data_IF_140311868917
#
_entry.id   IF_140311868917
#
_cell.length_a   1.000
_cell.length_b   1.000
_cell.length_c   1.000
_cell.angle_alpha   90.00
_cell.angle_beta   90.00
_cell.angle_gamma   90.00
#
_symmetry.space_group_name_H-M   'P 1'
#
loop_
_entity.id
_entity.type
_entity.pdbx_description
1 polymer ?
#
# COMPACT_ATOMS: atom_id res chain seq x y z
N UNK A 1 -0.34 -16.29 29.91
CA UNK A 1 0.38 -17.07 29.07
C UNK A 1 0.69 -16.48 27.15
N UNK A 2 1.22 -15.85 26.58
CA UNK A 2 1.29 -15.17 25.32
C UNK A 2 2.55 -14.17 25.23
N UNK A 3 3.83 -14.32 25.40
CA UNK A 3 4.40 -13.26 25.70
C UNK A 3 6.03 -13.99 25.79
N UNK A 4 6.09 -14.68 24.83
CA UNK A 4 7.46 -15.33 24.57
C UNK A 4 8.33 -15.94 23.27
N UNK A 5 7.84 -15.08 22.67
CA UNK A 5 8.25 -15.23 21.13
C UNK A 5 9.33 -14.62 20.77
N UNK A 6 9.43 -13.47 21.18
CA UNK A 6 10.53 -12.08 20.52
C UNK A 6 11.64 -11.67 20.16
N UNK A 7 12.73 -12.73 21.43
CA UNK A 7 14.04 -12.69 21.75
C UNK A 7 15.02 -13.53 21.13
N UNK A 8 14.58 -14.29 20.23
CA UNK A 8 15.80 -15.44 19.84
C UNK A 8 16.26 -14.79 18.03
N UNK A 9 16.06 -13.98 17.62
CA UNK A 9 17.31 -14.19 16.69
C UNK A 9 18.34 -13.11 16.67
N UNK A 10 18.35 -11.83 17.81
CA UNK A 10 19.58 -10.90 18.22
C UNK A 10 20.51 -11.91 18.63
N UNK A 11 20.66 -12.68 19.79
CA UNK A 11 21.69 -12.88 20.07
C UNK A 11 22.73 -13.91 19.39
N UNK A 12 22.68 -14.23 18.22
CA UNK A 12 23.87 -14.61 17.38
C UNK A 12 24.23 -14.15 16.48
N UNK A 13 23.68 -12.22 16.44
CA UNK A 13 24.43 -11.45 15.76
C UNK A 13 25.79 -10.94 16.32
N UNK A 14 25.58 -11.08 17.79
CA UNK A 14 26.96 -11.14 18.53
C UNK A 14 28.36 -11.53 18.36
N UNK A 15 27.69 -12.58 18.09
CA UNK A 15 29.35 -13.88 18.20
C UNK A 15 29.96 -13.84 16.89
N UNK A 16 29.65 -13.34 15.92
CA UNK A 16 30.22 -12.96 14.48
C UNK A 16 30.47 -11.73 14.45
N UNK A 17 29.93 -10.97 15.17
CA UNK A 17 30.36 -9.41 15.04
C UNK A 17 32.12 -9.29 16.02
N UNK A 18 32.62 -10.01 16.40
CA UNK A 18 33.56 -9.59 16.75
C UNK A 18 35.10 -8.98 15.96
N UNK A 19 34.74 -9.64 14.79
CA UNK A 19 36.34 -8.38 13.80
C UNK A 19 35.61 -6.85 12.97
N UNK A 20 34.22 -6.86 12.85
CA UNK A 20 33.51 -5.53 12.52
C UNK A 20 33.77 -4.27 13.56
N UNK A 21 34.76 -5.00 15.10
CA UNK A 21 35.04 -3.50 15.67
C UNK A 21 36.60 -3.11 15.62
N UNK A 22 36.95 -3.99 14.84
CA UNK A 22 38.73 -4.00 15.38
C UNK A 22 39.18 -3.22 14.34
N UNK A 23 38.65 -2.28 13.24
CA UNK A 23 39.78 -1.26 11.91
C UNK A 23 39.08 -0.02 11.71
N UNK A 24 40.13 0.95 12.25
CA UNK A 24 39.84 2.56 12.18
C UNK A 24 38.44 2.78 11.23
N UNK A 25 38.64 3.57 9.75
CA UNK A 25 37.18 3.82 9.33
C UNK A 25 36.68 2.67 8.82
N UNK A 26 36.63 1.71 9.10
CA UNK A 26 35.69 0.35 8.37
C UNK A 26 34.31 0.84 9.67
N UNK A 27 34.40 1.42 10.71
CA UNK A 27 33.28 1.25 11.39
C UNK A 27 32.36 2.46 11.33
N UNK A 28 32.05 3.26 10.13
CA UNK A 28 31.67 4.31 10.16
C UNK A 28 30.44 4.03 9.05
N UNK A 29 29.25 3.68 9.23
CA UNK A 29 27.90 3.70 8.06
C UNK A 29 27.26 4.30 7.74
N UNK A 30 27.63 5.56 8.55
CA UNK A 30 27.21 7.14 7.43
C UNK A 30 27.80 8.00 8.04
N UNK A 31 27.93 8.91 6.90
CA UNK A 31 28.17 10.56 7.33
C UNK A 31 27.27 11.70 6.64
N UNK A 32 27.05 12.24 7.63
CA UNK A 32 26.29 13.41 7.57
C UNK A 32 27.15 14.75 7.59
N UNK A 33 27.36 15.19 6.55
CA UNK A 33 28.42 15.97 6.61
C UNK A 33 29.77 16.22 7.32
N UNK A 34 30.17 16.40 8.42
CA UNK A 34 31.14 16.56 9.17
C UNK A 34 30.96 15.34 10.25
N UNK A 35 29.71 14.96 10.52
CA UNK A 35 29.06 14.03 12.01
C UNK A 35 29.30 12.54 10.92
N UNK A 36 29.84 11.67 11.62
CA UNK A 36 30.24 10.30 11.54
C UNK A 36 29.14 9.39 12.39
N UNK A 37 28.39 8.61 11.92
CA UNK A 37 27.82 7.60 12.60
C UNK A 37 28.20 6.50 12.20
N UNK A 38 28.24 5.77 13.80
CA UNK A 38 28.98 4.65 14.19
C UNK A 38 28.03 3.50 13.37
N UNK A 39 28.75 2.22 13.21
CA UNK A 39 27.99 0.86 12.96
C UNK A 39 27.95 0.39 14.39
N UNK A 40 28.74 1.25 15.62
CA UNK A 40 27.49 0.24 17.12
C UNK A 40 26.36 0.78 17.18
N UNK A 41 26.02 2.65 17.28
CA UNK A 41 25.68 3.41 17.14
C UNK A 41 24.39 2.74 16.42
N UNK A 42 24.31 2.70 14.98
CA UNK A 42 23.40 2.08 14.29
C UNK A 42 22.77 0.96 14.47
N UNK A 43 23.81 -0.51 14.89
CA UNK A 43 23.09 -1.54 15.42
C UNK A 43 22.22 -1.28 16.95
N UNK A 44 22.65 -0.65 18.23
CA UNK A 44 21.97 -0.21 19.19
C UNK A 44 20.76 0.44 18.80
N UNK A 45 20.62 1.06 17.68
CA UNK A 45 19.25 1.70 17.14
C UNK A 45 18.33 0.89 16.71
N UNK A 46 19.37 -0.39 15.84
CA UNK A 46 18.43 -1.43 15.41
C UNK A 46 17.86 -2.15 16.54
N UNK A 47 18.65 -2.86 17.24
CA UNK A 47 17.96 -3.70 18.30
C UNK A 47 16.78 -2.47 19.68
N UNK A 48 17.16 -1.62 19.31
CA UNK A 48 15.76 -0.39 19.90
C UNK A 48 14.53 -0.44 19.31
N UNK A 49 14.31 -0.82 17.72
CA UNK A 49 13.17 -1.20 16.40
C UNK A 49 12.64 -2.63 16.84
N UNK A 50 11.57 -2.81 17.37
CA UNK A 50 11.06 -4.23 17.33
C UNK A 50 10.87 -4.59 16.23
N UNK A 51 11.34 -5.07 15.59
CA UNK A 51 10.58 -6.09 14.04
C UNK A 51 10.41 -6.98 14.33
N UNK A 52 9.18 -7.35 14.04
CA UNK A 52 8.36 -8.51 13.64
C UNK A 52 8.93 -9.30 12.15
N UNK A 53 9.00 -10.81 12.82
CA UNK A 53 9.08 -11.61 11.77
C UNK A 53 8.37 -11.63 10.13
N UNK A 54 7.47 -10.85 10.80
CA UNK A 54 6.04 -11.03 9.39
C UNK A 54 6.36 -9.53 8.91
N UNK A 55 7.13 -8.88 9.31
CA UNK A 55 7.39 -7.80 8.65
C UNK A 55 9.08 -7.67 7.96
N UNK A 56 9.22 -9.05 8.56
CA UNK A 56 10.30 -9.73 7.39
C UNK A 56 10.31 -10.19 5.97
N UNK A 57 9.23 -11.25 6.57
CA UNK A 57 8.63 -11.95 5.45
C UNK A 57 7.96 -11.33 4.45
N UNK A 58 7.33 -10.24 4.57
CA UNK A 58 6.56 -9.21 3.96
C UNK A 58 6.99 -8.36 3.29
N UNK A 59 8.40 -7.99 3.73
CA UNK A 59 9.09 -6.49 3.08
C UNK A 59 10.10 -6.79 2.07
N UNK A 60 10.97 -8.07 3.04
CA UNK A 60 12.55 -8.63 2.75
C UNK A 60 13.03 -7.42 3.46
N UNK A 61 14.22 -8.66 4.25
CA UNK A 61 15.06 -8.26 5.52
C UNK A 61 16.39 -6.47 4.76
N UNK A 62 16.39 -6.69 3.53
CA UNK A 62 16.88 -5.47 3.08
C UNK A 62 16.33 -4.10 3.15
N UNK A 63 15.24 -4.72 2.69
CA UNK A 63 14.61 -3.10 2.60
C UNK A 63 13.88 -2.67 3.86
N UNK A 64 13.78 -3.53 4.55
CA UNK A 64 13.55 -2.95 6.41
C UNK A 64 14.39 -2.45 6.62
N UNK A 65 15.90 -2.87 6.90
CA UNK A 65 16.94 -2.18 7.04
C UNK A 65 17.31 -0.95 6.51
N UNK A 66 17.12 -0.82 5.26
CA UNK A 66 17.26 0.47 4.71
C UNK A 66 16.27 1.51 5.04
N UNK A 67 15.13 0.96 5.40
CA UNK A 67 13.67 2.30 6.02
C UNK A 67 14.23 2.52 7.32
N UNK A 68 14.15 1.56 8.35
CA UNK A 68 15.55 1.68 9.50
C UNK A 68 16.56 2.81 9.63
N UNK A 69 17.47 2.67 8.45
CA UNK A 69 18.68 3.50 8.58
C UNK A 69 18.35 5.07 7.72
N UNK A 70 17.49 4.92 7.12
CA UNK A 70 16.58 6.01 6.72
C UNK A 70 16.35 7.14 7.64
N UNK A 71 15.08 6.25 8.27
CA UNK A 71 14.72 6.84 9.57
C UNK A 71 15.52 7.42 10.56
N UNK A 72 16.90 7.03 10.73
CA UNK A 72 17.77 6.52 12.15
C UNK A 72 18.38 8.20 11.61
N UNK A 73 18.79 8.31 10.19
CA UNK A 73 19.71 9.29 9.13
C UNK A 73 18.52 10.44 9.93
N UNK A 74 17.45 10.62 9.76
CA UNK A 74 16.51 11.80 9.87
C UNK A 74 16.61 12.03 10.91
N UNK A 75 16.23 10.94 12.00
CA UNK A 75 16.75 11.62 13.51
C UNK A 75 17.62 12.44 13.86
N UNK A 76 18.64 11.72 12.98
CA UNK A 76 20.32 12.31 13.68
C UNK A 76 20.17 13.80 13.09
N UNK A 77 19.82 13.96 11.87
CA UNK A 77 19.66 15.44 10.92
C UNK A 77 18.18 16.30 12.09
N UNK A 78 17.55 15.55 12.27
CA UNK A 78 16.91 16.77 13.17
C UNK A 78 17.71 16.99 14.88
N UNK A 79 18.44 16.01 15.08
CA UNK A 79 19.02 16.13 16.27
C UNK A 79 19.87 17.15 16.19
N UNK A 80 21.21 17.48 14.63
CA UNK A 80 21.81 18.26 14.47
C UNK A 80 21.16 19.84 14.41
N UNK A 81 20.36 19.98 13.89
CA UNK A 81 19.06 21.13 13.92
C UNK A 81 18.60 21.41 14.52
N UNK A 82 18.01 20.78 15.93
CA UNK A 82 18.03 21.61 16.79
C UNK A 82 18.80 22.18 17.78
N UNK A 83 20.54 21.36 18.01
CA UNK A 83 21.47 21.68 18.14
C UNK A 83 21.56 23.08 18.00
N UNK A 84 22.07 22.92 16.32
CA UNK A 84 22.27 24.43 15.85
C UNK A 84 20.98 25.29 16.32
N UNK A 85 19.94 25.41 15.96
CA UNK A 85 18.80 26.15 16.28
C UNK A 85 18.61 26.47 18.19
N UNK A 86 19.60 26.07 19.08
CA UNK A 86 19.19 25.90 20.36
C UNK A 86 18.15 25.73 21.25
N UNK A 87 17.40 24.65 20.65
CA UNK A 87 16.00 23.96 20.81
C UNK A 87 16.72 22.82 21.85
N UNK A 88 16.28 23.04 23.20
CA UNK A 88 16.90 22.20 24.54
C UNK A 88 15.34 22.39 25.13
N UNK A 89 15.10 21.12 25.47
CA UNK A 89 14.16 20.60 26.51
C UNK A 89 15.25 20.54 27.57
N UNK A 90 14.83 21.21 28.80
CA UNK A 90 15.19 21.30 30.08
C UNK A 90 14.93 19.89 30.87
N UNK A 91 14.82 19.40 31.46
CA UNK A 91 15.03 18.42 32.67
C UNK A 91 13.52 18.68 33.48
N UNK A 92 13.51 20.01 33.38
CA UNK A 92 12.21 20.62 34.80
C UNK A 92 11.06 20.43 33.82
N UNK A 93 11.31 20.84 32.14
CA UNK A 93 10.20 20.93 31.09
C UNK A 93 9.94 19.42 30.87
N UNK A 94 10.76 18.60 30.88
CA UNK A 94 10.50 16.75 30.23
C UNK A 94 9.59 16.61 31.64
N UNK A 95 10.60 16.74 32.59
CA UNK A 95 9.42 16.38 34.07
C UNK A 95 7.67 17.00 33.91
N UNK A 96 7.63 18.09 33.82
CA UNK A 96 6.37 18.86 33.61
C UNK A 96 5.46 18.30 32.50
N UNK A 97 6.40 17.68 31.23
CA UNK A 97 5.51 17.19 30.36
C UNK A 97 4.93 15.89 31.07
N UNK A 98 5.84 14.84 30.87
CA UNK A 98 5.37 13.49 31.73
C UNK A 98 4.50 13.58 33.31
N UNK A 99 4.43 14.60 33.87
CA UNK A 99 3.73 15.01 35.05
C UNK A 99 1.76 15.34 35.02
N UNK A 100 1.87 15.37 33.69
CA UNK A 100 0.78 16.17 32.72
C UNK A 100 0.33 15.65 31.98
N UNK A 101 0.59 14.41 31.83
CA UNK A 101 0.55 13.18 30.92
C UNK A 101 -0.67 12.27 31.42
N UNK A 102 -2.32 12.60 31.13
CA UNK A 102 -3.23 11.72 32.04
C UNK A 102 -3.66 10.34 32.01
N UNK A 103 -2.40 9.86 30.56
CA UNK A 103 -2.21 8.18 31.23
C UNK A 103 -1.23 7.95 32.54
N UNK A 104 -0.91 8.61 32.99
CA UNK A 104 0.17 8.73 34.26
C UNK A 104 -0.71 9.91 35.53
N UNK A 105 -2.12 9.87 35.26
CA UNK A 105 -2.46 10.91 36.31
C UNK A 105 -3.93 9.76 36.92
N UNK A 106 -4.25 10.00 38.42
CA UNK A 106 -4.89 9.68 39.04
C UNK A 106 -5.87 10.96 39.52
N UNK A 107 -6.83 11.31 39.34
CA UNK A 107 -8.03 12.46 39.97
C UNK A 107 -6.89 13.65 39.84
N UNK A 108 -6.14 14.33 38.77
CA UNK A 108 -5.34 15.09 37.97
C UNK A 108 -3.79 15.48 38.77
N UNK A 109 -3.58 14.18 39.79
CA UNK A 109 -2.07 14.12 40.29
C UNK A 109 -1.22 12.99 39.41
N UNK A 110 0.24 13.21 39.05
CA UNK A 110 0.59 12.20 38.99
C UNK A 110 1.12 11.40 39.89
N UNK A 111 0.22 9.87 39.26
CA UNK A 111 0.82 8.56 40.02
C UNK A 111 2.05 8.03 39.40
N UNK A 112 2.96 7.70 40.11
CA UNK A 112 4.05 7.31 39.81
C UNK A 112 4.31 5.67 39.43
N UNK A 113 3.12 4.89 40.11
CA UNK A 113 2.91 3.90 40.12
C UNK A 113 1.88 3.32 38.58
N UNK A 114 2.04 4.36 37.94
CA UNK A 114 1.07 4.28 36.64
C UNK A 114 2.26 4.27 35.86
N UNK A 115 3.04 5.15 36.22
CA UNK A 115 4.18 5.59 34.76
C UNK A 115 5.11 4.37 35.20
N UNK A 116 5.13 3.66 36.32
CA UNK A 116 6.38 2.56 36.30
C UNK A 116 5.87 1.15 36.04
N UNK A 117 4.49 1.15 35.77
CA UNK A 117 3.74 0.11 35.17
C UNK A 117 3.54 0.49 33.67
N UNK A 118 3.19 1.74 33.37
CA UNK A 118 3.34 1.62 31.70
C UNK A 118 4.49 1.28 31.28
N UNK A 119 5.90 1.15 31.80
CA UNK A 119 7.14 1.26 31.39
C UNK A 119 7.35 -0.54 31.14
N UNK A 120 7.18 -0.98 32.26
CA UNK A 120 7.07 -2.63 32.57
C UNK A 120 6.03 -3.26 31.70
N UNK A 121 5.07 -2.62 31.21
CA UNK A 121 4.01 -3.43 30.24
C UNK A 121 4.34 -2.78 28.82
N UNK A 122 5.13 -1.43 28.19
CA UNK A 122 5.55 -1.03 27.66
C UNK A 122 6.98 -1.87 26.91
N UNK A 123 7.98 -2.31 28.17
CA UNK A 123 8.72 -2.82 28.42
C UNK A 123 10.39 -1.94 28.06
N UNK A 124 9.94 -0.73 28.43
CA UNK A 124 11.15 0.58 28.15
C UNK A 124 11.63 0.55 29.96
N UNK A 125 12.82 0.88 30.47
CA UNK A 125 13.41 1.63 31.02
C UNK A 125 13.59 3.24 31.00
N UNK A 126 12.99 4.00 32.56
CA UNK A 126 12.74 5.50 32.55
C UNK A 126 13.41 6.16 31.57
N UNK A 127 14.75 6.05 31.28
CA UNK A 127 15.96 6.72 30.70
C UNK A 127 15.45 6.96 28.77
N UNK A 128 14.82 5.34 28.47
CA UNK A 128 14.83 5.04 27.31
C UNK A 128 13.44 5.82 26.50
N UNK A 129 12.82 5.76 27.34
CA UNK A 129 11.06 6.50 27.38
C UNK A 129 11.43 7.86 27.36
N UNK A 130 12.18 8.34 28.45
CA UNK A 130 12.55 9.84 28.74
C UNK A 130 13.32 9.97 27.54
N UNK A 131 13.96 10.11 27.38
CA UNK A 131 15.03 10.21 25.67
C UNK A 131 13.62 10.01 24.43
N UNK A 132 12.74 9.50 24.59
CA UNK A 132 11.92 9.15 23.48
C UNK A 132 10.80 10.35 23.16
N UNK A 133 10.41 10.61 24.68
CA UNK A 133 9.66 12.16 24.53
C UNK A 133 10.24 13.34 24.61
N UNK A 134 12.00 13.47 25.20
CA UNK A 134 12.55 14.49 24.67
C UNK A 134 12.73 14.18 23.23
N UNK A 135 13.43 13.68 22.29
CA UNK A 135 13.16 13.38 20.87
C UNK A 135 11.77 14.47 20.18
N UNK A 136 10.41 13.77 20.22
CA UNK A 136 9.18 13.99 20.39
C UNK A 136 8.89 15.63 20.45
N UNK A 137 9.44 16.27 21.65
CA UNK A 137 9.22 17.18 21.77
C UNK A 137 9.88 18.31 21.13
N UNK A 138 11.21 17.80 21.11
CA UNK A 138 12.51 18.81 20.26
C UNK A 138 12.05 18.92 18.47
N UNK A 139 11.67 17.72 18.54
CA UNK A 139 11.06 17.49 17.32
C UNK A 139 9.90 18.35 16.72
N UNK A 140 9.21 18.50 17.80
CA UNK A 140 7.89 19.92 17.56
C UNK A 140 8.38 20.89 17.64
N UNK A 141 8.87 21.12 18.29
CA UNK A 141 9.68 22.16 18.96
C UNK A 141 10.05 22.98 17.21
N UNK A 142 11.20 22.19 16.61
CA UNK A 142 11.44 22.45 15.42
C UNK A 142 10.29 22.58 14.66
N UNK A 143 9.93 22.12 14.60
CA UNK A 143 9.07 22.10 13.74
C UNK A 143 7.73 23.36 13.38
N UNK A 144 7.54 23.31 14.86
CA UNK A 144 7.23 24.85 14.86
C UNK A 144 8.04 26.17 15.07
N UNK A 145 8.98 26.04 14.87
CA UNK A 145 9.76 27.25 14.90
C UNK A 145 9.74 27.29 13.50
N UNK A 146 9.44 26.92 12.12
CA UNK A 146 10.00 26.79 11.24
C UNK A 146 8.06 27.15 10.30
N UNK A 147 7.05 26.20 10.80
CA UNK A 147 5.75 26.66 10.80
C UNK A 147 5.00 27.57 11.87
N UNK A 148 5.71 28.06 13.08
CA UNK A 148 4.66 28.25 14.45
C UNK A 148 4.06 29.87 13.66
N UNK A 149 3.23 30.15 13.84
CA UNK A 149 2.97 32.01 13.82
C UNK A 149 1.98 32.15 12.26
N UNK A 150 2.48 31.32 11.31
CA UNK A 150 1.87 31.30 10.16
C UNK A 150 0.35 31.52 10.00
N UNK A 151 -0.39 32.59 9.89
CA UNK A 151 -1.76 32.62 9.84
C UNK A 151 -2.24 32.74 8.44
N UNK A 152 -2.87 31.94 7.50
CA UNK A 152 -3.29 32.00 6.37
C UNK A 152 -4.09 33.09 5.97
N UNK A 153 -3.76 34.18 5.02
CA UNK A 153 -4.68 34.93 4.71
C UNK A 153 -6.39 34.45 4.44
N UNK A 154 -6.94 34.97 4.98
CA UNK A 154 -8.76 34.51 4.61
C UNK A 154 -8.68 34.23 3.33
N UNK A 155 -8.88 35.18 2.19
CA UNK A 155 -8.87 34.79 0.92
C UNK A 155 -8.79 33.59 0.32
N UNK A 156 -7.30 32.79 0.73
CA UNK A 156 -7.47 31.54 0.59
C UNK A 156 -7.69 30.74 1.08
N UNK A 157 -8.50 30.99 2.07
CA UNK A 157 -9.53 29.97 2.78
C UNK A 157 -11.06 29.70 2.27
N UNK A 158 -11.62 31.47 2.13
CA UNK A 158 -12.70 31.81 0.92
C UNK A 158 -12.42 31.25 -0.24
N UNK A 159 -11.04 30.81 -1.11
CA UNK A 159 -11.47 30.12 -2.51
C UNK A 159 -11.30 28.55 -2.12
N UNK A 160 -10.93 27.90 -1.21
CA UNK A 160 -11.15 26.76 -0.83
C UNK A 160 -12.46 26.50 -0.17
N UNK A 161 -12.57 27.26 0.43
CA UNK A 161 -14.03 27.20 0.66
C UNK A 161 -15.30 27.26 -0.42
N UNK A 162 -15.29 28.25 -1.18
CA UNK A 162 -16.17 28.47 -2.49
C UNK A 162 -15.70 27.12 -3.46
N UNK A 163 -14.13 26.56 -3.80
CA UNK A 163 -13.99 25.88 -4.78
C UNK A 163 -14.74 24.48 -4.58
N UNK A 164 -14.78 23.87 -3.25
CA UNK A 164 -15.49 23.13 -2.71
C UNK A 164 -17.16 23.10 -2.32
N UNK A 165 -17.28 24.06 -2.14
CA UNK A 165 -19.48 24.40 -1.47
C UNK A 165 -19.81 24.79 -2.85
N UNK A 166 -18.93 25.65 -4.39
CA UNK A 166 -19.95 26.00 -5.22
C UNK A 166 -20.99 25.11 -6.20
N UNK A 167 -22.07 25.44 -5.97
CA UNK A 167 -22.82 24.46 -6.73
C UNK A 167 -23.11 24.84 -8.51
N UNK A 168 -23.07 23.49 -8.77
CA UNK A 168 -23.47 23.14 -10.72
C UNK A 168 -24.54 23.19 -11.09
N UNK A 169 -24.99 23.92 -12.41
CA UNK A 169 -26.07 23.24 -12.81
C UNK A 169 -25.46 22.49 -14.20
N UNK A 170 -25.46 21.74 -14.27
CA UNK A 170 -25.21 20.81 -15.12
C UNK A 170 -25.70 20.52 -16.28
N UNK A 171 -25.70 20.42 -17.67
CA UNK A 171 -26.13 19.60 -18.38
C UNK A 171 -25.41 18.38 -19.34
N UNK A 172 -26.32 16.97 -19.03
CA UNK A 172 -24.99 16.29 -19.47
C UNK A 172 -26.01 15.09 -20.48
N UNK A 173 -25.13 14.40 -21.04
CA UNK A 173 -25.17 12.95 -21.85
C UNK A 173 -24.52 11.66 -21.35
N UNK A 174 -25.40 10.77 -21.38
CA UNK A 174 -24.45 9.35 -20.77
C UNK A 174 -24.22 8.65 -22.15
N UNK A 175 -22.99 9.05 -22.70
CA UNK A 175 -22.07 8.59 -23.68
C UNK A 175 -21.61 6.76 -23.84
N UNK A 176 -22.05 6.35 -22.31
CA UNK A 176 -22.08 4.96 -22.77
C UNK A 176 -23.36 4.42 -23.43
N UNK A 177 -24.55 5.08 -23.40
CA UNK A 177 -26.03 4.47 -24.03
C UNK A 177 -25.96 4.71 -25.76
N UNK A 178 -24.64 5.73 -25.89
CA UNK A 178 -24.31 6.13 -27.31
C UNK A 178 -23.33 5.19 -28.07
N UNK A 179 -22.61 5.01 -26.89
CA UNK A 179 -21.11 4.10 -27.70
C UNK A 179 -22.20 2.45 -27.49
N UNK A 180 -22.41 1.69 -26.89
CA UNK A 180 -23.12 0.20 -26.67
C UNK A 180 -24.02 0.32 -28.19
N UNK A 181 -24.68 1.11 -28.81
CA UNK A 181 -25.14 1.16 -29.65
C UNK A 181 -24.52 0.21 -30.84
N UNK A 182 -23.57 -0.12 -30.86
CA UNK A 182 -22.34 -0.91 -32.45
C UNK A 182 -21.89 -1.76 -31.49
N UNK A 183 -22.76 -2.78 -31.62
CA UNK A 183 -22.56 -4.26 -31.42
C UNK A 183 -20.85 -4.54 -31.56
N UNK A 184 -20.19 -5.54 -30.51
CA UNK A 184 -19.09 -5.74 -31.38
C UNK A 184 -19.12 -7.23 -31.89
N UNK A 185 -18.24 -7.02 -33.12
CA UNK A 185 -18.80 -8.48 -34.15
C UNK A 185 -17.47 -9.09 -34.12
N UNK A 186 -17.56 -11.07 -34.45
CA UNK A 186 -17.06 -11.80 -34.05
C UNK A 186 -15.27 -11.36 -35.30
N UNK A 187 -14.98 -10.37 -36.27
CA UNK A 187 -14.27 -9.72 -36.84
C UNK A 187 -13.64 -9.68 -36.07
N UNK A 188 -14.50 -8.47 -34.96
CA UNK A 188 -13.56 -7.57 -33.92
C UNK A 188 -12.79 -8.20 -33.06
N UNK A 189 -13.54 -8.96 -32.76
CA UNK A 189 -13.21 -10.20 -31.44
C UNK A 189 -11.90 -10.77 -31.96
N UNK A 190 -12.13 -11.72 -33.02
CA UNK A 190 -11.19 -11.70 -34.11
C UNK A 190 -9.54 -11.81 -34.22
N UNK A 191 -9.99 -9.98 -34.48
CA UNK A 191 -8.98 -9.12 -35.08
C UNK A 191 -7.94 -8.84 -33.76
N UNK A 192 -8.68 -8.83 -32.62
CA UNK A 192 -8.35 -8.33 -31.44
C UNK A 192 -7.38 -9.44 -30.69
N UNK A 193 -8.06 -10.54 -30.89
CA UNK A 193 -6.90 -11.69 -30.86
C UNK A 193 -5.45 -11.94 -31.00
N UNK A 194 -6.08 -11.78 -32.33
CA UNK A 194 -4.26 -12.14 -33.55
C UNK A 194 -3.54 -11.30 -33.04
N UNK A 195 -4.04 -9.87 -33.28
CA UNK A 195 -2.95 -8.51 -31.87
C UNK A 195 -2.33 -8.73 -30.95
N UNK A 196 -2.96 -9.35 -30.22
CA UNK A 196 -2.48 -9.33 -28.81
C UNK A 196 -2.28 -10.71 -28.12
N UNK A 197 -2.08 -11.54 -29.25
CA UNK A 197 -2.34 -12.96 -28.62
C UNK A 197 -1.05 -13.39 -27.32
N UNK A 198 -0.17 -12.99 -27.34
CA UNK A 198 0.87 -12.93 -26.03
C UNK A 198 0.13 -12.93 -25.22
N UNK A 199 -0.81 -11.61 -25.02
CA UNK A 199 -1.40 -11.46 -23.68
C UNK A 199 -2.64 -12.44 -23.06
N UNK A 200 -2.77 -13.29 -23.64
CA UNK A 200 -3.49 -14.64 -23.63
C UNK A 200 -2.79 -15.75 -23.46
N UNK A 201 -1.21 -15.61 -23.39
CA UNK A 201 -0.76 -16.77 -22.08
C UNK A 201 -0.91 -16.42 -20.87
N UNK A 202 -0.95 -17.84 -20.49
CA UNK A 202 -1.17 -18.03 -19.28
C UNK A 202 -0.24 -19.66 -18.92
N UNK A 203 0.22 -19.74 -17.20
CA UNK A 203 0.81 -20.57 -16.74
C UNK A 203 -0.22 -21.36 -15.68
N UNK A 204 0.00 -23.01 -16.23
CA UNK A 204 -0.56 -23.80 -15.64
C UNK A 204 0.50 -24.79 -14.69
N UNK A 205 -0.15 -25.48 -13.69
CA UNK A 205 0.19 -26.30 -13.28
C UNK A 205 -0.72 -27.71 -12.50
N UNK A 206 0.46 -28.49 -12.67
CA UNK A 206 -0.35 -30.09 -12.24
C UNK A 206 1.06 -30.36 -11.34
N UNK A 207 -0.11 -30.71 -10.14
CA UNK A 207 0.57 -31.12 -9.11
C UNK A 207 -0.22 -32.65 -8.02
N UNK A 208 0.19 -32.58 -6.94
CA UNK A 208 -0.28 -33.26 -5.83
C UNK A 208 0.32 -33.10 -4.60
N UNK A 209 -0.84 -32.86 -3.64
CA UNK A 209 -0.45 -32.46 -2.47
C UNK A 209 -1.13 -33.32 -1.13
N UNK A 210 -0.36 -33.69 -0.33
CA UNK A 210 -1.01 -33.94 0.98
C UNK A 210 -1.28 -33.35 1.93
N UNK A 211 -2.85 -32.93 2.30
CA UNK A 211 -2.69 -31.82 3.68
C UNK A 211 -2.19 -32.95 5.30
N UNK A 212 -1.46 -32.77 5.46
CA UNK A 212 -0.96 -33.18 6.92
C UNK A 212 -1.70 -32.19 8.03
N UNK A 213 -3.34 -33.16 8.51
CA UNK A 213 -4.08 -33.30 9.36
C UNK A 213 -3.52 -34.04 10.50
N UNK A 214 -4.13 -33.80 11.88
CA UNK A 214 -3.26 -34.99 12.79
C UNK A 214 -3.82 -35.71 12.67
N UNK A 215 -5.19 -36.19 12.28
CA UNK A 215 -5.86 -37.18 11.86
C UNK A 215 -5.04 -38.47 10.95
N UNK A 216 -4.28 -37.49 9.82
CA UNK A 216 -3.56 -38.38 9.00
C UNK A 216 -2.24 -38.94 9.26
N UNK A 217 -1.34 -37.95 10.04
CA UNK A 217 0.13 -38.03 10.41
C UNK A 217 -0.01 -38.86 11.19
N UNK A 218 -1.05 -38.73 12.36
CA UNK A 218 -0.08 -39.88 13.98
C UNK A 218 -2.05 -40.24 14.16
N UNK A 219 -3.17 -40.36 13.42
CA UNK A 219 -4.19 -41.18 13.50
C UNK A 219 -5.43 -41.06 14.33
N UNK A 220 -5.06 -39.38 14.92
CA UNK A 220 -5.56 -38.59 16.15
C UNK A 220 -5.85 -36.76 15.70
N UNK A 221 -7.04 -36.42 16.22
CA UNK A 221 -8.01 -35.21 15.74
C UNK A 221 -7.15 -34.23 17.00
N UNK A 222 -5.46 -34.50 17.02
CA UNK A 222 -5.39 -33.33 18.18
C UNK A 222 -3.67 -33.02 17.77
N UNK A 223 -3.62 -31.65 17.83
CA UNK A 223 -2.55 -30.72 17.87
C UNK A 223 -1.20 -31.23 19.22
N UNK A 224 -1.01 -32.21 19.13
CA UNK A 224 0.24 -32.98 20.25
C UNK A 224 1.33 -32.60 20.00
N UNK A 225 2.50 -33.37 20.96
CA UNK A 225 3.98 -33.12 20.83
C UNK A 225 4.56 -34.24 19.65
N UNK A 226 3.49 -35.01 19.99
CA UNK A 226 4.21 -36.23 18.88
C UNK A 226 3.88 -35.59 17.12
N UNK A 227 2.81 -34.95 17.22
CA UNK A 227 2.07 -34.67 15.53
C UNK A 227 2.93 -33.54 15.06
N UNK A 228 3.40 -32.86 16.09
CA UNK A 228 4.65 -31.74 15.67
C UNK A 228 5.98 -32.38 15.69
N UNK A 229 6.39 -33.08 16.47
CA UNK A 229 7.47 -33.93 16.04
C UNK A 229 7.66 -34.66 14.77
N UNK A 230 6.52 -35.23 14.17
CA UNK A 230 6.09 -35.97 12.87
C UNK A 230 6.52 -34.60 11.80
N UNK A 231 5.82 -33.62 12.15
CA UNK A 231 6.10 -32.29 10.69
C UNK A 231 7.35 -32.41 10.69
N UNK A 232 8.02 -31.97 11.51
CA UNK A 232 9.06 -31.62 11.57
C UNK A 232 10.67 -33.04 10.70
N UNK A 233 10.26 -34.31 11.17
CA UNK A 233 10.40 -35.36 10.63
C UNK A 233 9.84 -35.17 8.88
N UNK A 234 9.14 -34.74 8.51
CA UNK A 234 8.72 -34.05 7.40
C UNK A 234 9.58 -33.27 6.86
N UNK A 235 9.82 -32.39 6.95
CA UNK A 235 9.65 -31.40 7.01
C UNK A 235 11.45 -31.56 6.88
N UNK A 236 12.41 -32.15 7.54
CA UNK A 236 13.58 -32.42 7.66
C UNK A 236 13.45 -33.14 6.30
N UNK A 237 13.08 -34.70 6.65
CA UNK A 237 13.11 -35.43 5.35
C UNK A 237 13.28 -34.59 3.29
N UNK A 238 12.36 -33.07 3.48
CA UNK A 238 12.41 -32.65 2.59
C UNK A 238 13.50 -31.80 2.27
N UNK A 239 14.01 -31.23 3.02
CA UNK A 239 15.37 -30.79 3.17
C UNK A 239 17.03 -31.38 3.29
N UNK A 240 16.30 -32.95 3.38
CA UNK A 240 17.46 -34.14 2.94
C UNK A 240 17.20 -34.50 1.26
N UNK A 241 16.21 -33.63 0.49
CA UNK A 241 16.29 -34.29 -0.59
C UNK A 241 14.79 -35.54 -1.09
N UNK A 242 14.40 -35.86 0.16
CA UNK A 242 13.95 -37.21 0.15
C UNK A 242 12.33 -36.81 -1.09
N UNK A 243 12.38 -38.22 -2.01
CA UNK A 243 10.87 -37.90 -3.21
C UNK A 243 9.43 -36.98 -2.51
N UNK A 244 8.43 -37.02 -3.00
CA UNK A 244 7.16 -36.53 -2.50
C UNK A 244 6.63 -37.87 -2.22
N UNK A 245 6.88 -39.29 -3.01
CA UNK A 245 6.21 -40.24 -2.67
C UNK A 245 7.07 -41.29 -1.73
N UNK A 246 8.24 -41.13 -1.34
CA UNK A 246 9.21 -41.37 -0.03
C UNK A 246 8.17 -40.54 1.49
N UNK A 247 8.36 -39.51 1.09
CA UNK A 247 7.71 -38.50 2.56
C UNK A 247 6.01 -39.15 2.79
N UNK A 248 5.26 -39.17 1.56
CA UNK A 248 4.15 -39.72 1.71
C UNK A 248 3.43 -40.91 1.70
N UNK A 249 4.37 -42.12 1.95
CA UNK A 249 4.11 -43.20 1.87
C UNK A 249 3.06 -43.76 2.57
N UNK A 250 3.14 -43.06 3.94
CA UNK A 250 2.41 -43.52 5.57
C UNK A 250 0.78 -43.59 4.98
N UNK A 251 0.52 -41.80 4.03
CA UNK A 251 -0.75 -41.27 3.49
C UNK A 251 -0.93 -41.86 2.28
N UNK A 252 -1.03 -42.65 1.32
CA UNK A 252 -1.14 -42.66 -0.16
C UNK A 252 -2.32 -42.25 -0.56
N UNK A 253 -3.34 -42.85 0.69
CA UNK A 253 -5.09 -42.66 -0.19
C UNK A 253 -5.35 -41.23 0.19
N UNK A 254 -5.10 -40.36 0.92
CA UNK A 254 -5.18 -38.99 0.99
C UNK A 254 -4.22 -38.14 0.13
N UNK A 255 -3.61 -38.54 -0.66
CA UNK A 255 -3.14 -37.84 -1.85
C UNK A 255 -3.97 -37.41 -3.11
N UNK A 256 -4.18 -36.05 -3.17
CA UNK A 256 -5.18 -35.44 -4.04
C UNK A 256 -4.11 -34.93 -5.61
N UNK A 257 -4.24 -35.14 -6.61
CA UNK A 257 -3.80 -34.54 -7.61
C UNK A 257 -4.96 -33.44 -8.40
N UNK A 258 -4.26 -32.71 -8.56
CA UNK A 258 -5.26 -30.96 -9.17
C UNK A 258 -4.05 -30.87 -10.56
N UNK A 259 -4.60 -30.26 -11.50
CA UNK A 259 -3.98 -29.72 -12.50
C UNK A 259 -4.63 -30.52 -14.03
N UNK A 260 -4.37 -29.68 -15.23
CA UNK A 260 -3.52 -28.60 -15.53
C UNK A 260 -4.70 -26.99 -15.32
N UNK A 261 -3.98 -26.40 -14.15
CA UNK A 261 -5.13 -24.82 -13.52
C UNK A 261 -4.21 -23.93 -13.30
N UNK A 262 -4.95 -22.72 -14.28
CA UNK A 262 -3.98 -21.65 -13.27
C UNK A 262 -4.45 -21.06 -12.32
N UNK A 263 -3.68 -20.31 -11.95
CA UNK A 263 -3.18 -18.94 -10.80
C UNK A 263 -4.82 -18.49 -10.27
N UNK A 264 -5.90 -18.80 -11.39
CA UNK A 264 -6.91 -17.99 -11.15
C UNK A 264 -8.10 -19.23 -10.73
N UNK A 265 -7.78 -20.42 -10.58
CA UNK A 265 -8.58 -21.49 -10.78
C UNK A 265 -8.75 -21.83 -11.79
N UNK A 266 -8.72 -21.73 -13.10
CA UNK A 266 -9.35 -22.06 -13.66
C UNK A 266 -8.66 -22.81 -14.93
N UNK A 267 -9.38 -24.20 -15.52
CA UNK A 267 -7.99 -24.88 -16.62
C UNK A 267 -8.54 -24.56 -17.74
N UNK A 268 -7.66 -25.18 -18.93
CA UNK A 268 -7.15 -25.13 -20.24
C UNK A 268 -8.98 -24.31 -20.68
N UNK A 269 -9.93 -25.67 -20.47
CA UNK A 269 -11.02 -24.67 -21.27
C UNK A 269 -11.88 -23.87 -20.74
N UNK A 270 -11.39 -22.93 -19.67
CA UNK A 270 -11.81 -21.85 -19.02
C UNK A 270 -12.71 -22.55 -18.10
N UNK A 271 -13.56 -23.52 -17.72
CA UNK A 271 -13.77 -23.81 -16.43
C UNK A 271 -13.23 -23.93 -15.26
N UNK A 272 -14.01 -23.43 -14.24
CA UNK A 272 -13.81 -23.24 -12.82
C UNK A 272 -13.05 -24.76 -11.89
N UNK A 273 -12.50 -24.70 -11.42
CA UNK A 273 -11.48 -25.78 -10.52
C UNK A 273 -12.07 -25.26 -8.71
N UNK A 274 -12.16 -25.57 -7.87
CA UNK A 274 -12.52 -25.50 -6.67
C UNK A 274 -11.44 -26.07 -6.23
N UNK A 275 -10.49 -25.14 -5.62
CA UNK A 275 -9.30 -25.28 -4.31
C UNK A 275 -9.09 -24.30 -3.53
N UNK A 276 -8.52 -24.53 -1.99
CA UNK A 276 -8.06 -23.39 -1.05
C UNK A 276 -7.45 -22.41 -2.23
N UNK A 277 -7.75 -21.28 -2.32
CA UNK A 277 -7.19 -19.95 -2.48
C UNK A 277 -5.53 -19.59 -2.21
N UNK A 278 -5.63 -20.32 -0.90
CA UNK A 278 -4.24 -19.70 -0.19
C UNK A 278 -3.30 -20.94 -0.65
N UNK A 279 -4.08 -22.18 -0.58
CA UNK A 279 -2.94 -23.21 -0.74
C UNK A 279 -2.59 -23.01 -2.26
N UNK A 280 -3.36 -22.34 -3.18
CA UNK A 280 -2.80 -22.22 -4.75
C UNK A 280 -2.12 -21.34 -4.62
N UNK A 281 -1.88 -20.07 -4.19
CA UNK A 281 -1.18 -18.60 -4.15
C UNK A 281 0.19 -19.09 -3.47
N UNK A 282 0.69 -20.27 -2.79
CA UNK A 282 1.73 -21.05 -2.49
C UNK A 282 2.09 -22.03 -3.53
N UNK A 283 1.46 -22.53 -4.12
CA UNK A 283 1.41 -23.74 -5.07
C UNK A 283 2.33 -22.64 -5.94
N UNK A 284 1.84 -21.49 -6.44
CA UNK A 284 2.52 -20.23 -7.61
C UNK A 284 3.96 -20.04 -7.18
N UNK A 285 4.09 -19.66 -6.10
CA UNK A 285 5.24 -19.10 -5.85
C UNK A 285 6.78 -20.32 -5.81
N UNK A 286 6.08 -21.78 -5.69
CA UNK A 286 7.24 -22.29 -5.47
C UNK A 286 8.21 -22.20 -6.81
N UNK A 287 9.25 -22.27 -6.64
CA UNK A 287 10.64 -22.17 -8.10
C UNK A 287 11.18 -23.51 -8.04
N UNK A 288 11.67 -24.22 -7.22
CA UNK A 288 12.01 -25.23 -7.62
C UNK A 288 10.90 -26.51 -8.06
N UNK A 289 10.63 -27.18 -9.06
CA UNK A 289 9.60 -27.97 -8.88
C UNK A 289 10.59 -29.42 -9.53
N UNK A 290 11.54 -29.68 -8.93
CA UNK A 290 11.85 -31.28 -8.70
C UNK A 290 11.74 -31.79 -7.17
N UNK A 291 11.70 -30.80 -6.18
CA UNK A 291 11.68 -31.26 -5.14
C UNK A 291 10.15 -31.08 -4.49
N UNK A 292 9.84 -31.75 -3.40
CA UNK A 292 8.76 -31.98 -3.00
C UNK A 292 8.87 -30.18 -1.97
N UNK A 293 7.45 -29.23 -2.02
CA UNK A 293 7.56 -28.11 -1.13
C UNK A 293 6.64 -28.27 0.21
N UNK A 294 7.22 -27.87 1.11
CA UNK A 294 6.58 -27.93 2.49
C UNK A 294 5.93 -26.40 2.49
N UNK A 295 4.36 -26.60 2.63
CA UNK A 295 3.85 -25.06 2.84
C UNK A 295 2.68 -25.31 4.41
N UNK A 296 3.08 -23.98 5.07
CA UNK A 296 2.23 -23.87 5.87
C UNK A 296 1.56 -22.72 5.67
N UNK A 297 0.53 -22.47 5.96
CA UNK A 297 -0.53 -21.27 6.60
C UNK A 297 -1.81 -21.38 7.01
N UNK A 298 -2.18 -20.82 8.46
CA UNK A 298 -3.27 -20.96 9.05
C UNK A 298 -3.26 -21.85 9.85
N UNK A 299 -2.27 -22.60 10.47
CA UNK A 299 -2.15 -23.29 11.37
C UNK A 299 -2.33 -24.86 10.40
N UNK A 300 -2.43 -24.82 8.77
CA UNK A 300 -2.63 -26.21 8.14
C UNK A 300 -1.30 -26.46 7.28
N UNK A 301 -0.34 -27.81 7.13
CA UNK A 301 0.68 -27.96 6.25
C UNK A 301 0.23 -28.86 5.20
N UNK A 302 1.01 -28.31 4.51
CA UNK A 302 0.70 -29.41 2.90
C UNK A 302 2.01 -29.52 2.99
N UNK A 303 2.09 -31.11 2.51
CA UNK A 303 3.35 -31.74 1.12
C UNK A 303 3.18 -31.47 -0.51
N UNK A 304 3.96 -30.93 -1.29
CA UNK A 304 3.56 -30.14 -2.33
C UNK A 304 4.27 -30.99 -3.36
N UNK A 305 4.06 -31.89 -4.14
CA UNK A 305 4.76 -32.10 -5.23
C UNK A 305 4.44 -31.77 -6.96
N UNK A 306 5.18 -31.31 -7.35
CA UNK A 306 5.12 -30.90 -8.45
C UNK A 306 5.17 -31.85 -9.17
N UNK A 307 4.05 -32.11 -10.94
CA UNK A 307 4.28 -32.73 -11.60
C UNK A 307 4.66 -32.08 -13.11
N UNK A 308 3.94 -31.26 -13.69
CA UNK A 308 4.28 -30.69 -14.32
C UNK A 308 4.18 -29.05 -14.69
N UNK A 309 4.73 -28.08 -15.39
CA UNK A 309 4.44 -26.85 -15.24
C UNK A 309 4.80 -26.24 -16.96
N UNK A 310 3.42 -25.67 -17.57
CA UNK A 310 3.21 -25.52 -19.31
C UNK A 310 2.35 -23.94 -19.14
N UNK A 311 3.45 -23.72 -19.89
CA UNK A 311 2.93 -21.75 -20.47
C UNK A 311 1.92 -22.30 -21.40
N UNK A 312 0.58 -22.02 -21.61
CA UNK A 312 -0.23 -22.09 -23.03
C UNK A 312 -0.87 -20.59 -23.40
N UNK A 313 -1.51 -20.18 -24.67
CA UNK A 313 -1.65 -19.41 -25.40
C UNK A 313 -3.28 -20.12 -25.45
N UNK A 314 -4.07 -19.30 -24.73
CA UNK A 314 -5.72 -19.84 -24.33
C UNK A 314 -6.37 -19.10 -26.04
N UNK A 315 -7.14 -20.15 -26.57
CA UNK A 315 -7.62 -19.44 -27.69
C UNK A 315 -8.76 -18.99 -27.25
N UNK A 316 -9.46 -18.51 -28.51
CA UNK A 316 -11.11 -17.71 -28.23
C UNK A 316 -12.02 -18.65 -27.88
N UNK A 317 -12.27 -20.27 -28.14
CA UNK A 317 -12.84 -20.90 -27.43
C UNK A 317 -13.10 -20.97 -26.30
N UNK A 318 -12.09 -20.59 -25.16
CA UNK A 318 -12.08 -20.39 -23.59
C UNK A 318 -12.90 -19.22 -23.64
N UNK A 319 -14.07 -19.20 -22.76
CA UNK A 319 -15.21 -18.06 -22.54
C UNK A 319 -14.28 -16.99 -21.50
N UNK A 320 -13.49 -17.42 -21.14
CA UNK A 320 -12.44 -15.61 -20.08
C UNK A 320 -11.87 -15.59 -21.20
N UNK A 321 -11.14 -15.98 -22.39
CA UNK A 321 -10.68 -15.15 -23.26
C UNK A 321 -11.44 -13.92 -23.86
N UNK A 322 -13.16 -14.75 -24.13
CA UNK A 322 -13.96 -13.78 -25.16
C UNK A 322 -14.41 -12.84 -24.41
N UNK A 323 -14.64 -12.81 -22.76
CA UNK A 323 -15.00 -12.15 -22.27
C UNK A 323 -14.23 -11.07 -21.78
N UNK A 324 -12.75 -11.40 -21.84
CA UNK A 324 -11.86 -10.39 -21.43
C UNK A 324 -11.52 -9.27 -22.65
N UNK A 325 -11.74 -10.35 -24.00
CA UNK A 325 -11.09 -9.06 -25.03
C UNK A 325 -12.88 -8.56 -25.67
N UNK A 326 -14.27 -8.97 -25.48
CA UNK A 326 -15.35 -7.64 -25.45
C UNK A 326 -14.74 -6.76 -24.36
N UNK A 327 -14.83 -6.94 -23.30
CA UNK A 327 -14.01 -6.08 -22.64
C UNK A 327 -13.01 -5.03 -22.86
N UNK A 328 -11.82 -5.48 -23.23
CA UNK A 328 -11.19 -4.76 -23.71
C UNK A 328 -11.24 -3.94 -24.71
N UNK A 329 -12.00 -4.33 -25.99
CA UNK A 329 -12.52 -3.80 -27.51
C UNK A 329 -13.56 -2.68 -26.44
N UNK A 330 -14.34 -3.12 -25.56
CA UNK A 330 -15.34 -1.70 -25.10
C UNK A 330 -14.38 -0.58 -24.60
N UNK A 331 -13.60 -0.94 -24.33
CA UNK A 331 -12.43 0.12 -23.29
C UNK A 331 -11.83 1.00 -24.46
N UNK A 332 -11.12 0.40 -25.68
CA UNK A 332 -10.36 0.82 -26.42
C UNK A 332 -11.30 1.92 -27.27
N UNK A 333 -12.65 1.23 -27.59
CA UNK A 333 -13.68 1.94 -28.30
C UNK A 333 -14.08 3.26 -27.63
N UNK A 334 -14.10 3.05 -26.64
CA UNK A 334 -14.52 4.24 -25.74
C UNK A 334 -13.62 5.17 -25.35
N UNK A 335 -11.93 5.07 -25.21
CA UNK A 335 -10.91 6.05 -25.14
C UNK A 335 -10.99 6.49 -26.82
N UNK A 336 -10.71 5.39 -27.99
CA UNK A 336 -11.14 6.46 -29.00
C UNK A 336 -12.11 7.24 -30.10
N UNK A 337 -13.10 7.05 -29.06
CA UNK A 337 -14.23 7.84 -29.38
C UNK A 337 -14.39 9.14 -28.31
N UNK A 338 -14.24 9.38 -27.22
CA UNK A 338 -13.84 10.10 -26.47
C UNK A 338 -12.67 11.23 -26.84
N UNK A 339 -11.36 10.31 -27.03
CA UNK A 339 -10.06 11.53 -28.03
C UNK A 339 -10.59 12.16 -29.07
N UNK A 340 -11.74 11.39 -30.01
CA UNK A 340 -11.79 12.07 -31.37
C UNK A 340 -12.99 13.21 -30.77
N UNK A 341 -14.02 12.87 -30.01
CA UNK A 341 -14.78 13.81 -29.71
C UNK A 341 -14.04 14.95 -28.62
N UNK A 342 -13.30 15.05 -27.54
CA UNK A 342 -11.86 15.67 -26.84
C UNK A 342 -11.65 16.55 -28.15
N UNK A 343 -10.84 16.39 -29.12
CA UNK A 343 -10.51 16.74 -30.28
C UNK A 343 -11.36 17.55 -31.06
N UNK A 344 -12.52 17.12 -31.33
CA UNK A 344 -13.29 18.25 -31.74
C UNK A 344 -13.89 19.41 -30.61
N UNK A 345 -14.49 19.18 -29.32
CA UNK A 345 -14.21 19.85 -28.17
C UNK A 345 -12.96 21.29 -28.38
N UNK A 346 -11.89 20.35 -28.14
CA UNK A 346 -11.06 21.36 -28.02
C UNK A 346 -10.32 22.86 -29.32
N UNK A 347 -10.76 22.26 -30.60
CA UNK A 347 -10.68 22.53 -31.42
C UNK A 347 -12.24 23.80 -31.70
N UNK A 348 -12.77 23.52 -30.78
CA UNK A 348 -14.00 24.61 -31.27
C UNK A 348 -14.92 24.17 -32.28
N UNK A 349 -14.96 22.82 -32.48
CA UNK A 349 -15.44 22.38 -33.55
C UNK A 349 -16.69 21.49 -32.83
N UNK A 350 -17.17 21.34 -31.65
CA UNK A 350 -18.00 20.72 -31.08
C UNK A 350 -18.25 21.83 -30.12
N UNK A 351 -20.01 22.32 -29.64
CA UNK A 351 -20.31 22.80 -28.91
C UNK A 351 -22.30 22.72 -28.26
N UNK A 352 -23.02 23.45 -27.89
CA UNK A 352 -24.35 23.37 -27.31
C UNK A 352 -24.66 22.86 -28.95
N UNK A 353 -24.86 23.24 -29.74
CA UNK A 353 -25.60 22.68 -30.90
C UNK A 353 -24.75 21.25 -31.17
N UNK A 354 -23.72 20.93 -31.17
CA UNK A 354 -23.66 19.35 -31.26
C UNK A 354 -24.06 18.76 -30.83
N UNK A 355 -24.03 19.33 -29.52
CA UNK A 355 -24.34 18.19 -28.48
C UNK A 355 -25.83 18.03 -28.35
N UNK A 356 -26.99 19.02 -28.71
CA UNK A 356 -27.88 18.65 -29.02
C UNK A 356 -28.56 17.63 -29.96
N UNK A 357 -27.94 18.19 -31.31
CA UNK A 357 -27.74 16.89 -32.24
C UNK A 357 -27.09 15.61 -32.36
N UNK A 358 -26.16 15.27 -31.17
CA UNK A 358 -25.86 13.88 -30.49
C UNK A 358 -26.63 13.22 -30.13
N UNK A 359 -27.65 13.78 -28.95
CA UNK A 359 -28.82 13.50 -28.06
C UNK A 359 -29.94 13.12 -29.71
N UNK A 360 -30.17 13.83 -30.53
CA UNK A 360 -30.82 13.60 -31.67
C UNK A 360 -30.69 12.56 -32.28
N UNK A 361 -29.47 12.30 -32.75
CA UNK A 361 -28.80 11.32 -33.82
C UNK A 361 -29.36 10.53 -33.24
N UNK A 362 -28.81 9.81 -31.49
CA UNK A 362 -28.69 8.83 -30.93
C UNK A 362 -30.10 8.37 -30.30
N UNK A 363 -31.06 9.40 -29.94
CA UNK A 363 -31.99 9.11 -29.08
C UNK A 363 -31.39 8.76 -28.06
N UNK A 364 -30.59 9.71 -26.49
CA UNK A 364 -30.29 9.66 -25.75
C UNK A 364 -30.58 11.12 -25.46
N UNK A 365 -31.50 11.39 -23.96
CA UNK A 365 -32.07 12.52 -23.65
C UNK A 365 -30.51 13.67 -23.32
N UNK A 366 -30.78 14.77 -22.83
CA UNK A 366 -29.92 15.55 -22.46
C UNK A 366 -30.80 15.43 -21.06
N UNK A 367 -30.21 15.12 -19.93
CA UNK A 367 -30.45 14.87 -18.43
C UNK A 367 -29.80 16.26 -17.81
N UNK A 368 -30.67 17.37 -17.21
CA UNK A 368 -30.22 18.31 -16.21
C UNK A 368 -29.87 17.58 -14.83
N UNK A 369 -29.22 18.53 -14.25
CA UNK A 369 -29.22 18.06 -12.69
C UNK A 369 -28.09 19.27 -11.52
N UNK A 370 -28.85 19.65 -10.44
CA UNK A 370 -27.66 20.80 -9.74
C UNK A 370 -26.78 19.62 -8.61
N UNK A 371 -25.50 19.78 -8.96
CA UNK A 371 -24.23 19.62 -7.98
C UNK A 371 -24.42 20.45 -7.00
N UNK A 372 -24.45 20.15 -5.47
CA UNK A 372 -24.84 20.49 -4.39
C UNK A 372 -23.36 21.36 -4.29
N UNK A 373 -22.42 20.54 -4.22
CA UNK A 373 -21.21 20.57 -3.30
C UNK A 373 -20.29 19.40 -3.94
N UNK A 374 -18.90 19.53 -4.12
CA UNK A 374 -17.98 18.79 -4.40
C UNK A 374 -18.03 17.16 -3.96
N UNK A 375 -18.51 16.86 -3.03
CA UNK A 375 -19.49 15.61 -2.12
C UNK A 375 -20.51 15.12 -2.63
N UNK A 376 -21.60 15.81 -3.35
CA UNK A 376 -22.63 15.49 -3.83
C UNK A 376 -22.99 14.32 -4.60
N UNK A 377 -22.90 13.08 -4.13
CA UNK A 377 -22.56 11.84 -4.98
C UNK A 377 -24.17 11.26 -5.21
N UNK A 378 -24.73 12.39 -5.49
CA UNK A 378 -26.19 11.56 -5.68
C UNK A 378 -26.64 11.20 -7.27
N UNK A 379 -25.63 11.92 -8.22
CA UNK A 379 -25.68 11.38 -9.65
C UNK A 379 -24.72 11.38 -10.11
N UNK A 380 -23.28 11.76 -9.68
CA UNK A 380 -22.08 11.59 -10.15
C UNK A 380 -21.08 10.86 -8.93
N UNK A 381 -20.20 9.92 -8.81
CA UNK A 381 -19.29 9.35 -7.92
C UNK A 381 -18.37 10.33 -7.83
N UNK A 382 -17.34 10.55 -6.62
CA UNK A 382 -16.29 10.89 -6.15
C UNK A 382 -15.22 11.60 -7.36
N UNK A 383 -15.05 10.13 -8.37
CA UNK A 383 -14.17 10.74 -9.69
C UNK A 383 -14.56 11.33 -10.29
N UNK A 384 -16.07 11.36 -10.52
CA UNK A 384 -16.66 11.98 -11.80
C UNK A 384 -16.67 13.68 -11.49
N UNK A 385 -16.96 13.72 -9.93
CA UNK A 385 -17.14 15.22 -9.44
C UNK A 385 -15.69 15.56 -8.97
N UNK A 386 -15.01 14.74 -8.88
CA UNK A 386 -13.76 15.61 -9.15
C UNK A 386 -13.14 16.33 -10.43
N UNK A 387 -13.28 15.66 -11.62
CA UNK A 387 -13.13 16.08 -12.73
C UNK A 387 -14.32 17.18 -13.28
N UNK A 388 -15.58 17.38 -13.01
CA UNK A 388 -16.83 17.98 -13.51
C UNK A 388 -16.28 19.50 -12.21
N UNK A 389 -15.91 19.49 -11.27
CA UNK A 389 -15.17 20.38 -11.06
C UNK A 389 -13.69 21.58 -11.13
N UNK A 390 -13.09 20.80 -12.21
CA UNK A 390 -11.94 21.19 -12.71
C UNK A 390 -12.53 22.15 -13.99
N UNK A 391 -14.15 22.31 -14.27
CA UNK A 391 -14.45 22.75 -15.31
C UNK A 391 -15.49 24.15 -14.92
N UNK A 392 -15.75 25.45 -15.50
CA UNK A 392 -16.00 26.59 -15.31
C UNK A 392 -17.49 26.78 -16.02
N UNK A 393 -18.12 27.32 -15.60
CA UNK A 393 -19.92 27.76 -16.30
C UNK A 393 -19.06 28.15 -18.17
N UNK A 394 -20.12 27.21 -19.09
CA UNK A 394 -20.02 27.24 -20.33
C UNK A 394 -19.28 26.15 -20.75
N UNK A 395 -18.44 25.72 -20.13
CA UNK A 395 -17.73 24.66 -20.83
C UNK A 395 -18.50 23.30 -20.99
N UNK A 396 -17.87 22.46 -22.16
CA UNK A 396 -18.57 21.52 -22.43
C UNK A 396 -17.36 20.04 -22.13
N UNK A 397 -17.36 19.22 -21.61
CA UNK A 397 -16.09 18.36 -21.60
C UNK A 397 -16.61 16.76 -21.28
N UNK A 398 -15.66 16.13 -21.24
CA UNK A 398 -16.20 14.73 -21.10
C UNK A 398 -15.51 14.11 -19.89
N UNK A 399 -16.31 13.36 -19.40
CA UNK A 399 -15.50 12.74 -17.69
C UNK A 399 -16.03 11.12 -17.67
N UNK A 400 -15.14 10.56 -16.80
CA UNK A 400 -15.16 8.86 -16.95
C UNK A 400 -14.52 8.35 -15.94
N UNK A 401 -15.02 7.56 -15.28
CA UNK A 401 -14.13 6.76 -14.41
C UNK A 401 -13.68 5.85 -13.98
N UNK A 402 -12.50 6.34 -14.74
CA UNK A 402 -11.17 5.34 -14.98
C UNK A 402 -10.96 4.86 -13.18
N UNK A 403 -10.20 3.44 -13.10
CA UNK A 403 -9.86 2.18 -14.33
C UNK A 403 -11.51 1.81 -14.92
N UNK A 404 -12.52 1.93 -14.36
CA UNK A 404 -13.74 1.16 -14.99
C UNK A 404 -14.58 1.27 -16.27
N UNK A 405 -14.07 2.40 -16.08
CA UNK A 405 -15.29 3.05 -17.51
C UNK A 405 -16.10 2.66 -17.93
N UNK A 406 -17.10 2.36 -16.84
CA UNK A 406 -18.86 1.69 -16.52
C UNK A 406 -19.21 3.39 -16.89
N UNK A 407 -18.70 4.44 -16.55
CA UNK A 407 -19.70 5.57 -16.45
C UNK A 407 -18.85 6.89 -16.97
N UNK A 408 -19.24 7.16 -18.43
CA UNK A 408 -19.01 8.12 -19.31
C UNK A 408 -19.43 8.81 -19.77
N UNK A 409 -19.65 10.40 -19.54
CA UNK A 409 -20.42 11.39 -19.75
C UNK A 409 -20.29 12.61 -20.52
N UNK A 410 -20.82 12.96 -21.34
CA UNK A 410 -20.55 14.52 -21.73
C UNK A 410 -21.43 15.21 -20.91
N UNK A 411 -20.58 16.08 -20.37
CA UNK A 411 -20.91 17.04 -19.68
C UNK A 411 -20.91 18.37 -19.69
N UNK A 412 -21.64 19.75 -19.73
CA UNK A 412 -22.01 21.04 -19.85
C UNK A 412 -22.47 21.95 -18.47
N UNK A 413 -21.46 22.65 -18.20
CA UNK A 413 -21.76 23.29 -16.94
C UNK A 413 -22.71 24.48 -17.21
N UNK A 414 -23.83 24.57 -17.30
CA UNK A 414 -24.08 25.37 -17.45
C UNK A 414 -24.54 26.97 -16.51
N UNK A 415 -24.41 26.63 -15.12
CA UNK A 415 -24.24 27.77 -14.24
C UNK A 415 -23.16 26.93 -13.19
N UNK A 416 -22.77 28.23 -12.48
CA UNK A 416 -22.10 27.96 -11.40
C UNK A 416 -22.37 28.97 -10.23
N UNK A 417 -22.55 28.60 -8.93
CA UNK A 417 -23.11 29.56 -7.73
C UNK A 417 -22.48 29.68 -6.74
N UNK A 418 -21.83 30.19 -6.79
CA UNK A 418 -21.20 30.56 -5.54
C UNK A 418 -21.73 30.53 -3.99
N UNK A 419 -20.86 29.74 -3.21
CA UNK A 419 -21.61 29.75 -1.72
C UNK A 419 -21.86 31.04 -0.89
N UNK A 420 -22.54 31.51 -0.42
CA UNK A 420 -22.44 32.28 0.91
C UNK A 420 -21.51 32.04 1.60
N UNK A 421 -20.22 32.85 2.01
CA UNK A 421 -19.49 32.99 3.39
C UNK A 421 -20.03 33.48 4.68
N UNK A 422 -19.87 32.16 5.72
CA UNK A 422 -20.17 32.63 6.91
C UNK A 422 -18.79 32.25 7.73
N UNK A 423 -18.22 33.44 7.93
CA UNK A 423 -17.07 33.09 9.02
C UNK A 423 -17.13 32.17 10.07
N UNK A 424 -18.51 32.57 11.08
CA UNK A 424 -18.51 32.41 11.59
C UNK A 424 -19.28 30.41 12.52
N UNK A 425 -19.54 29.99 10.95
CA UNK A 425 -20.08 29.25 10.99
C UNK A 425 -19.22 27.65 10.83
N UNK A 426 -19.46 26.99 11.77
CA UNK A 426 -18.99 25.47 12.08
C UNK A 426 -17.99 25.00 10.69
N UNK A 427 -18.69 24.92 9.85
CA UNK A 427 -18.50 24.52 8.38
C UNK A 427 -16.92 25.15 7.81
N UNK A 428 -17.12 26.87 7.58
CA UNK A 428 -16.05 27.58 7.65
C UNK A 428 -15.09 27.33 7.99
N UNK A 429 -15.31 27.24 9.65
CA UNK A 429 -13.76 26.92 10.65
C UNK A 429 -13.67 25.76 10.58
N UNK A 430 -14.04 24.80 10.44
CA UNK A 430 -13.41 23.66 9.66
C UNK A 430 -12.33 23.86 8.37
N UNK A 431 -12.95 24.65 7.46
CA UNK A 431 -11.87 25.04 6.51
C UNK A 431 -10.91 25.68 6.55
N UNK A 432 -10.76 26.82 7.56
CA UNK A 432 -9.55 27.37 7.97
C UNK A 432 -8.75 26.28 8.86
N UNK A 433 -9.29 25.22 9.40
CA UNK A 433 -8.18 24.58 9.93
C UNK A 433 -7.88 23.65 8.62
N UNK A 434 -8.39 23.25 8.21
CA UNK A 434 -7.83 22.19 6.46
C UNK A 434 -6.94 23.24 5.85
N UNK A 435 -7.20 24.32 5.75
CA UNK A 435 -6.43 25.00 4.66
C UNK A 435 -5.02 25.31 5.71
N UNK A 436 -5.22 25.62 6.80
CA UNK A 436 -4.12 25.99 7.60
C UNK A 436 -3.09 24.53 7.75
N UNK A 437 -4.08 23.39 8.27
CA UNK A 437 -2.98 22.05 7.71
C UNK A 437 -2.36 21.81 6.97
N UNK A 438 -2.79 22.28 5.36
CA UNK A 438 -2.28 22.25 4.53
C UNK A 438 -1.41 22.49 4.32
N UNK A 439 -1.12 23.81 4.33
CA UNK A 439 0.11 25.09 4.28
C UNK A 439 0.88 24.56 5.53
N UNK A 440 0.99 24.31 6.92
CA UNK A 440 1.56 23.95 6.87
C UNK A 440 2.62 22.74 6.67
N UNK A 441 2.03 21.50 6.26
CA UNK A 441 2.30 20.33 5.33
C UNK A 441 3.10 20.85 4.64
N UNK A 442 3.07 21.47 3.75
CA UNK A 442 3.56 22.36 2.68
C UNK A 442 4.89 23.36 2.94
N UNK A 443 5.00 23.73 3.69
CA UNK A 443 6.00 24.67 4.41
C UNK A 443 7.07 23.26 5.01
N UNK A 444 6.39 22.37 5.77
CA UNK A 444 7.82 21.22 6.36
C UNK A 444 8.06 20.36 5.29
N UNK A 445 7.42 20.29 3.66
CA UNK A 445 7.47 19.66 2.62
C UNK A 445 8.90 20.66 1.89
N UNK A 446 9.02 21.96 2.05
CA UNK A 446 9.79 22.90 1.54
C UNK A 446 10.88 22.64 2.56
N UNK A 447 10.93 22.49 3.97
CA UNK A 447 11.62 22.46 4.92
C UNK A 447 12.57 20.90 4.65
N UNK A 448 11.85 19.55 3.82
CA UNK A 448 12.59 18.89 4.08
C UNK A 448 13.24 18.61 2.45
N UNK A 449 12.97 19.58 1.63
CA UNK A 449 13.51 20.03 0.58
C UNK A 449 14.93 20.93 0.74
N UNK A 450 14.99 21.39 1.75
CA UNK A 450 15.73 22.13 2.23
C UNK A 450 17.12 21.80 2.94
N UNK A 451 16.73 20.99 3.86
CA UNK A 451 17.31 20.09 4.46
C UNK A 451 18.07 19.12 3.25
N UNK A 452 17.48 18.26 2.73
CA UNK A 452 17.89 17.24 1.52
C UNK A 452 19.28 18.23 1.20
N UNK A 453 18.96 19.23 0.54
CA UNK A 453 19.59 20.19 -0.11
C UNK A 453 20.90 20.42 0.45
N UNK A 454 21.13 20.88 1.55
CA UNK A 454 22.35 21.12 2.85
C UNK A 454 22.97 20.09 3.42
N UNK A 455 21.91 18.69 3.93
CA UNK A 455 22.96 17.70 4.65
C UNK A 455 23.57 17.15 3.04
N UNK A 456 25.14 16.74 3.16
CA UNK A 456 25.60 16.04 2.67
C UNK A 456 25.72 14.60 2.41
N UNK A 457 25.01 13.30 2.40
CA UNK A 457 24.41 12.13 3.29
C UNK A 457 25.76 11.10 2.64
N UNK A 458 26.36 10.05 2.80
CA UNK A 458 27.54 9.48 2.57
C UNK A 458 27.21 8.06 2.92
N UNK A 459 26.46 7.56 2.60
CA UNK A 459 26.07 5.61 3.46
C UNK A 459 27.71 4.95 2.65
N UNK A 460 27.98 4.32 3.76
CA UNK A 460 29.13 2.94 3.25
C UNK A 460 28.51 1.92 3.12
N UNK A 461 27.98 1.61 1.47
CA UNK A 461 27.45 0.51 1.26
C UNK A 461 28.00 -1.10 1.76
N UNK A 462 29.11 -1.07 1.83
CA UNK A 462 30.01 -2.26 2.22
C UNK A 462 29.56 -2.74 3.80
N UNK A 463 29.55 -1.46 4.55
CA UNK A 463 29.75 -1.83 5.71
C UNK A 463 27.85 -2.04 5.83
N UNK A 464 26.87 -1.44 5.16
CA UNK A 464 25.39 -1.72 5.36
C UNK A 464 24.97 -2.95 4.77
N UNK A 465 25.49 -3.82 3.68
CA UNK A 465 25.58 -4.80 3.36
C UNK A 465 26.03 -6.34 4.32
N UNK A 466 26.99 -5.73 4.80
CA UNK A 466 27.32 -6.73 6.05
C UNK A 466 27.00 -6.88 6.81
N UNK A 467 25.80 -5.43 7.54
CA UNK A 467 24.93 -5.53 8.65
C UNK A 467 23.82 -6.39 8.49
N UNK A 468 23.40 -6.26 6.83
CA UNK A 468 22.21 -6.82 6.45
C UNK A 468 22.81 -8.58 6.10
N UNK A 469 23.72 -8.75 6.04
CA UNK A 469 23.71 -10.13 6.00
C UNK A 469 24.20 -10.40 7.28
N UNK A 470 24.42 -10.06 8.45
CA UNK A 470 24.81 -10.72 9.67
C UNK A 470 23.68 -10.62 10.55
N UNK A 471 22.48 -9.74 10.12
CA UNK A 471 21.34 -10.23 11.20
C UNK A 471 20.37 -11.16 10.12
#
# INVERSE_FOLDING_TARGET
>A
AKVFVAIIALPFVLWGMGDVFRSGNQNVIVEINETKISTKEFIEYLRAVNITKEEIQNKGKEKIINEILTNYISEKIISIETKEKGIQLTDSSLKKILMSDKEFQKDDKFLRTKYEKFLLTKGFSAPEYEKTILNFETKGQLLSYYSGGIKLPSFLVDDLYKQENKSKQVSFIDLEKIYNQKKITESDIKGFYEKNREFFKDKFRTFKYLKLSPEIVVGKNDFNETYFKKIEEIENDILDGKNFEDITSFSNKNIKEVGPINSKKFKKDGSAFEINSKLLKEVFKIQNLETPSFINFDNQFYIVGMLNEEENILDLNNRNVRETINKQIKIVNLIERNASLIKKINNKKFGEKEMIELSKKHSVPIEKTEIKNIKDVSKFNNILLKQIYNYASGQIFIVTDYPTAKKNFLVKIDKEIDPVINPDSDLYKGYVKKANAHYISKVYKSYDSYINAIYKININEKVLERIINSI
#
